data_IF_196890503076
#
_entry.id   IF_196890503076
#
_cell.length_a   1.000
_cell.length_b   1.000
_cell.length_c   1.000
_cell.angle_alpha   90.00
_cell.angle_beta   90.00
_cell.angle_gamma   90.00
#
_symmetry.space_group_name_H-M   'P 1'
#
loop_
_entity.id
_entity.type
_entity.pdbx_description
1 polymer ?
#
# COMPACT_ATOMS: atom_id res chain seq x y z
N UNK A 1 -25.78 1.97 -37.83
CA UNK A 1 -24.84 2.25 -39.00
C UNK A 1 -23.48 2.42 -37.37
N UNK A 2 -22.72 1.79 -36.87
CA UNK A 2 -22.16 2.25 -35.87
C UNK A 2 -21.27 3.00 -36.09
N UNK A 3 -21.73 4.16 -34.69
CA UNK A 3 -20.47 5.06 -34.85
C UNK A 3 -19.19 4.82 -34.38
N UNK A 4 -18.23 5.58 -35.21
CA UNK A 4 -17.14 5.36 -34.66
C UNK A 4 -16.58 5.83 -33.08
N UNK A 5 -17.39 6.57 -32.58
CA UNK A 5 -17.47 6.45 -31.05
C UNK A 5 -17.49 5.02 -30.47
N UNK A 6 -18.82 4.76 -30.65
CA UNK A 6 -18.85 3.26 -30.08
C UNK A 6 -17.95 2.33 -30.35
N UNK A 7 -17.33 2.51 -31.67
CA UNK A 7 -16.17 1.27 -31.83
C UNK A 7 -14.88 1.71 -30.78
N UNK A 8 -14.44 3.39 -30.56
CA UNK A 8 -13.83 3.38 -29.71
C UNK A 8 -14.28 3.11 -28.13
N UNK A 9 -15.05 3.73 -27.73
CA UNK A 9 -15.51 3.29 -26.46
C UNK A 9 -15.33 1.49 -26.66
N UNK A 10 -15.44 0.61 -27.23
CA UNK A 10 -14.89 -0.45 -27.17
C UNK A 10 -13.80 -1.60 -26.88
N UNK A 11 -12.82 -0.52 -27.70
CA UNK A 11 -11.74 -0.96 -28.08
C UNK A 11 -10.73 0.06 -26.63
N UNK A 12 -11.06 0.96 -25.88
CA UNK A 12 -10.26 1.79 -25.18
C UNK A 12 -9.93 0.71 -23.66
N UNK A 13 -10.84 -0.13 -23.45
CA UNK A 13 -10.88 -0.87 -22.49
C UNK A 13 -9.71 -1.63 -22.43
N UNK A 14 -9.67 -2.44 -23.51
CA UNK A 14 -8.44 -3.41 -23.95
C UNK A 14 -7.13 -2.53 -24.16
N UNK A 15 -7.43 -1.40 -24.77
CA UNK A 15 -5.94 -0.79 -24.90
C UNK A 15 -4.94 -0.20 -23.58
N UNK A 16 -6.69 0.58 -22.72
CA UNK A 16 -6.33 0.90 -21.58
C UNK A 16 -5.76 -0.48 -20.62
N UNK A 17 -6.07 -1.43 -20.45
CA UNK A 17 -5.58 -2.70 -20.01
C UNK A 17 -4.52 -3.36 -20.23
N UNK A 18 -3.98 -3.29 -21.06
CA UNK A 18 -2.43 -3.47 -21.25
C UNK A 18 -1.77 -3.09 -20.22
N UNK A 19 -1.56 -1.42 -19.72
CA UNK A 19 -0.83 -0.98 -19.10
C UNK A 19 -1.14 -2.68 -17.32
N UNK A 20 -2.11 -2.03 -17.11
CA UNK A 20 -2.62 -3.33 -15.92
C UNK A 20 -2.32 -4.55 -16.04
N UNK A 21 -1.91 -4.87 -16.87
CA UNK A 21 -2.01 -6.55 -17.44
C UNK A 21 0.08 -6.42 -16.93
N UNK A 22 0.75 -5.96 -17.86
CA UNK A 22 1.96 -5.57 -17.33
C UNK A 22 2.30 -5.08 -15.92
N UNK A 23 1.66 -4.45 -14.79
CA UNK A 23 1.73 -4.01 -13.92
C UNK A 23 1.38 -5.72 -13.06
N UNK A 24 0.38 -5.95 -13.24
CA UNK A 24 -0.33 -7.30 -12.57
C UNK A 24 1.18 -7.91 -12.81
N UNK A 25 1.79 -8.68 -13.83
CA UNK A 25 2.51 -9.55 -13.89
C UNK A 25 3.78 -8.85 -13.24
N UNK A 26 4.35 -7.94 -13.03
CA UNK A 26 5.50 -7.17 -12.12
C UNK A 26 5.04 -7.27 -11.02
N UNK A 27 3.69 -7.14 -10.41
CA UNK A 27 3.66 -7.37 -9.06
C UNK A 27 3.91 -8.98 -8.46
N UNK A 28 2.93 -9.78 -9.33
CA UNK A 28 3.26 -11.25 -9.31
C UNK A 28 4.70 -12.15 -9.36
N UNK A 29 5.28 -11.10 -9.93
CA UNK A 29 6.64 -11.92 -10.25
C UNK A 29 7.33 -11.33 -8.77
N UNK A 30 7.24 -10.20 -8.69
CA UNK A 30 7.83 -9.52 -7.15
C UNK A 30 7.12 -10.69 -6.14
N UNK A 31 5.69 -10.54 -5.89
CA UNK A 31 5.41 -11.21 -4.76
C UNK A 31 5.72 -13.05 -4.52
N UNK A 32 5.93 -13.43 -5.11
CA UNK A 32 6.61 -15.03 -5.69
C UNK A 32 7.86 -14.61 -5.33
N UNK A 33 8.81 -14.08 -5.45
CA UNK A 33 9.92 -13.89 -5.73
C UNK A 33 10.27 -13.39 -4.03
N UNK A 34 10.17 -12.15 -3.43
CA UNK A 34 10.07 -11.41 -2.34
C UNK A 34 8.95 -12.81 -0.82
N UNK A 35 7.81 -12.95 -1.20
CA UNK A 35 6.91 -13.35 -0.44
C UNK A 35 6.49 -12.13 0.62
N UNK A 36 6.89 -11.26 -0.05
CA UNK A 36 6.03 -10.07 1.24
C UNK A 36 4.27 -9.61 0.75
N UNK A 37 3.08 -10.11 1.58
CA UNK A 37 2.27 -9.88 1.23
C UNK A 37 1.43 -8.83 0.55
N UNK A 38 2.42 -7.64 0.50
CA UNK A 38 2.17 -6.30 0.11
C UNK A 38 2.18 -6.63 -1.61
N UNK A 39 3.23 -7.47 -2.23
CA UNK A 39 2.89 -7.59 -3.66
C UNK A 39 1.77 -8.19 -3.75
N UNK A 40 1.18 -9.63 -2.91
CA UNK A 40 -0.25 -9.87 -3.74
C UNK A 40 -1.55 -9.35 -3.68
N UNK A 41 -1.14 -8.14 -2.62
CA UNK A 41 -2.20 -7.19 -2.27
C UNK A 41 -2.49 -6.59 -3.88
N UNK A 42 -1.22 -5.85 -4.28
CA UNK A 42 -1.12 -5.29 -5.43
C UNK A 42 -1.36 -6.14 -6.80
N UNK A 43 -0.70 -7.52 -6.54
CA UNK A 43 -1.45 -8.32 -7.57
C UNK A 43 -3.04 -8.56 -7.76
N UNK A 44 -3.35 -8.91 -6.77
CA UNK A 44 -5.13 -8.90 -6.68
C UNK A 44 -6.03 -7.31 -6.93
N UNK A 45 -5.02 -6.06 -6.56
CA UNK A 45 -5.53 -4.81 -7.13
C UNK A 45 -5.88 -4.87 -8.67
N UNK A 46 -4.99 -4.95 -9.02
CA UNK A 46 -4.45 -5.14 -10.56
C UNK A 46 -5.02 -5.97 -11.28
N UNK A 47 -5.32 -7.20 -10.19
CA UNK A 47 -6.30 -8.00 -11.19
C UNK A 47 -7.78 -8.04 -11.57
N UNK A 48 -8.08 -7.30 -10.27
CA UNK A 48 -9.68 -6.70 -10.14
C UNK A 48 -9.92 -5.65 -11.03
N UNK A 49 -8.57 -5.11 -11.38
CA UNK A 49 -8.94 -3.84 -12.03
C UNK A 49 -9.22 -4.35 -13.77
N UNK A 50 -8.63 -5.26 -13.88
CA UNK A 50 -8.66 -6.13 -15.41
C UNK A 50 -9.71 -6.95 -15.49
N UNK A 51 -10.45 -7.14 -14.75
CA UNK A 51 -11.33 -8.33 -14.55
C UNK A 51 -12.27 -7.03 -14.61
N UNK A 52 -12.52 -5.74 -13.93
CA UNK A 52 -13.87 -5.05 -13.92
C UNK A 52 -13.83 -4.49 -15.37
N UNK A 53 -12.74 -4.59 -16.27
CA UNK A 53 -12.38 -3.95 -17.54
C UNK A 53 -13.08 -5.26 -18.48
N UNK A 54 -12.94 -6.34 -18.34
CA UNK A 54 -13.38 -7.22 -18.68
C UNK A 54 -14.37 -7.22 -18.78
N UNK A 55 -15.49 -7.08 -17.75
CA UNK A 55 -16.75 -7.01 -17.56
C UNK A 55 -17.29 -6.13 -18.42
N UNK A 56 -16.98 -4.94 -17.97
CA UNK A 56 -17.15 -3.53 -18.78
C UNK A 56 -17.10 -3.83 -20.91
N UNK A 57 -16.45 -4.05 -20.61
CA UNK A 57 -15.98 -4.67 -22.39
C UNK A 57 -17.53 -5.62 -22.83
N UNK A 58 -17.85 -6.07 -22.02
CA UNK A 58 -19.07 -7.23 -22.06
C UNK A 58 -20.69 -6.41 -21.73
N UNK A 59 -20.58 -5.26 -20.81
CA UNK A 59 -21.53 -4.44 -21.20
C UNK A 59 -21.42 -3.57 -22.42
N UNK A 60 -20.76 -3.14 -22.91
CA UNK A 60 -21.04 -2.61 -24.33
C UNK A 60 -20.68 -3.48 -25.82
N UNK A 61 -20.72 -4.84 -25.47
CA UNK A 61 -20.42 -5.41 -27.05
C UNK A 61 -21.97 -6.48 -26.95
N UNK A 62 -22.36 -6.59 -25.92
CA UNK A 62 -23.34 -7.45 -26.00
C UNK A 62 -24.78 -7.15 -26.26
N UNK A 63 -25.75 -7.75 -27.04
CA UNK A 63 -26.69 -7.17 -27.33
C UNK A 63 -28.44 -7.69 -27.22
N UNK A 64 -28.06 -8.89 -26.16
CA UNK A 64 -28.45 -9.25 -25.11
C UNK A 64 -28.70 -8.45 -23.65
N UNK A 65 -29.90 -8.12 -23.61
CA UNK A 65 -30.29 -6.89 -22.32
C UNK A 65 -29.90 -7.90 -21.02
N UNK A 66 -30.19 -9.35 -20.46
CA UNK A 66 -30.01 -9.71 -19.48
C UNK A 66 -28.41 -9.65 -19.54
N UNK A 67 -27.28 -10.11 -20.74
CA UNK A 67 -26.13 -10.18 -20.11
C UNK A 67 -25.37 -8.83 -20.00
N UNK A 68 -25.77 -7.53 -20.50
CA UNK A 68 -25.64 -6.31 -20.56
C UNK A 68 -25.81 -6.35 -19.09
N UNK A 69 -26.88 -6.48 -18.42
CA UNK A 69 -27.29 -6.25 -17.03
C UNK A 69 -26.38 -7.23 -16.03
N UNK A 70 -25.93 -8.32 -16.66
CA UNK A 70 -24.60 -8.84 -15.55
C UNK A 70 -23.60 -8.44 -15.35
N UNK A 71 -23.43 -8.17 -16.95
CA UNK A 71 -22.00 -7.39 -17.37
C UNK A 71 -21.82 -6.20 -16.14
N UNK A 72 -22.84 -5.76 -16.31
CA UNK A 72 -22.60 -4.28 -15.49
C UNK A 72 -23.05 -4.11 -14.14
N UNK A 73 -23.54 -5.59 -13.11
CA UNK A 73 -23.44 -6.08 -11.95
C UNK A 73 -21.75 -5.81 -11.37
N UNK A 74 -21.30 -7.10 -12.48
CA UNK A 74 -19.83 -7.52 -12.15
C UNK A 74 -19.05 -6.32 -12.31
N UNK A 75 -18.94 -5.41 -13.23
CA UNK A 75 -18.26 -4.09 -13.40
C UNK A 75 -18.45 -3.58 -12.14
N UNK A 76 -19.66 -3.27 -11.66
CA UNK A 76 -19.68 -2.43 -9.92
C UNK A 76 -18.95 -3.04 -8.74
N UNK A 77 -19.43 -4.68 -8.78
CA UNK A 77 -18.86 -5.48 -7.93
C UNK A 77 -17.32 -5.38 -7.74
N UNK A 78 -16.54 -5.40 -9.14
CA UNK A 78 -15.21 -5.38 -9.51
C UNK A 78 -14.93 -3.88 -8.98
N UNK A 79 -15.28 -2.67 -9.32
CA UNK A 79 -14.96 -1.75 -8.79
C UNK A 79 -15.23 -1.67 -7.42
N UNK A 80 -16.35 -1.96 -6.84
CA UNK A 80 -16.14 -1.86 -5.25
C UNK A 80 -14.85 -2.56 -4.69
N UNK A 81 -15.16 -4.25 -4.63
CA UNK A 81 -13.67 -4.70 -4.37
C UNK A 81 -12.54 -3.96 -4.77
N UNK A 82 -11.91 -3.51 -5.59
CA UNK A 82 -10.93 -2.55 -6.36
C UNK A 82 -10.91 -1.70 -5.29
N UNK A 83 -11.43 -0.88 -4.75
CA UNK A 83 -12.01 0.32 -4.11
C UNK A 83 -10.90 -0.46 -2.46
N UNK A 84 -12.03 -1.67 -2.17
CA UNK A 84 -11.79 -2.13 -0.69
C UNK A 84 -10.44 -3.03 -0.65
N UNK A 85 -9.68 -3.39 -1.36
CA UNK A 85 -8.57 -3.57 -1.58
C UNK A 85 -7.41 -2.82 -1.61
N UNK A 86 -7.71 -1.44 -2.05
CA UNK A 86 -7.28 -0.54 -2.39
C UNK A 86 -6.78 0.00 -0.42
N UNK A 87 -7.50 0.54 0.09
CA UNK A 87 -8.11 0.37 1.66
C UNK A 87 -6.91 -0.29 2.00
N UNK A 88 -7.53 -1.61 1.84
CA UNK A 88 -6.80 -2.63 2.59
C UNK A 88 -5.08 -1.94 2.49
N UNK A 89 -4.79 -2.54 1.32
CA UNK A 89 -3.45 -1.73 1.14
C UNK A 89 -2.68 -1.00 1.75
N UNK A 90 -3.42 0.06 1.56
CA UNK A 90 -2.89 1.67 2.25
C UNK A 90 -2.91 1.23 4.00
N UNK A 91 -3.75 0.70 4.16
CA UNK A 91 -4.08 0.24 6.16
C UNK A 91 -3.04 -0.82 6.56
N UNK A 92 -2.62 -1.87 5.66
CA UNK A 92 -1.65 -3.09 5.84
C UNK A 92 -0.13 -2.15 5.89
N UNK A 93 -0.30 -0.78 5.23
CA UNK A 93 0.85 -0.13 4.85
C UNK A 93 1.39 1.06 6.07
N UNK A 94 0.12 1.44 6.38
CA UNK A 94 0.33 2.48 6.98
C UNK A 94 0.34 1.94 8.72
N UNK A 95 -0.16 0.86 8.84
CA UNK A 95 0.14 0.30 10.80
C UNK A 95 0.34 -1.19 10.72
N UNK A 96 0.85 -1.60 9.52
CA UNK A 96 1.08 -2.76 9.38
C UNK A 96 -0.12 -3.94 10.03
N UNK A 97 -0.99 -3.53 10.45
CA UNK A 97 -2.53 -4.26 10.64
C UNK A 97 -3.36 -4.71 9.49
N UNK A 98 -3.27 -6.41 9.63
CA UNK A 98 -3.97 -6.98 8.80
C UNK A 98 -5.88 -6.53 8.66
N UNK A 99 -6.20 -6.32 9.99
CA UNK A 99 -7.66 -5.96 10.17
C UNK A 99 -7.76 -4.87 11.05
N UNK A 100 -8.42 -4.03 10.99
CA UNK A 100 -9.08 -3.60 12.16
C UNK A 100 -10.87 -3.25 12.09
N UNK A 101 -11.24 -2.99 13.17
CA UNK A 101 -12.70 -2.65 13.22
C UNK A 101 -13.33 -1.89 12.31
N UNK A 102 -12.64 -0.89 11.71
CA UNK A 102 -13.03 -0.06 10.77
C UNK A 102 -12.66 -0.86 9.50
N UNK A 103 -11.98 -1.43 9.13
CA UNK A 103 -11.84 -2.64 7.67
C UNK A 103 -13.28 -3.45 8.39
N UNK A 104 -13.38 -3.91 9.24
CA UNK A 104 -14.47 -4.67 8.95
C UNK A 104 -15.50 -3.74 8.78
N UNK A 105 -16.29 -2.88 9.17
CA UNK A 105 -17.27 -1.62 8.68
C UNK A 105 -16.99 -1.52 7.62
N UNK A 106 -15.74 -1.81 6.59
CA UNK A 106 -16.03 -1.11 5.46
C UNK A 106 -16.35 -2.98 4.82
N UNK A 107 -15.75 -3.62 5.22
CA UNK A 107 -15.93 -5.16 4.61
C UNK A 107 -17.36 -5.07 4.79
N UNK A 108 -18.73 -5.02 5.81
CA UNK A 108 -19.89 -5.33 5.83
C UNK A 108 -20.71 -4.38 4.71
N UNK A 109 -20.06 -2.93 4.59
CA UNK A 109 -20.83 -2.18 3.73
C UNK A 109 -20.70 -2.78 1.79
N UNK A 110 -19.11 -3.09 1.83
CA UNK A 110 -19.10 -3.86 0.92
C UNK A 110 -19.88 -4.93 0.32
N UNK A 111 -19.98 -6.01 0.86
CA UNK A 111 -20.68 -6.88 1.19
C UNK A 111 -22.43 -6.52 1.07
N UNK A 112 -23.11 -5.83 1.69
CA UNK A 112 -24.37 -5.34 1.76
C UNK A 112 -24.82 -4.83 0.40
N UNK A 113 -23.90 -3.84 -0.14
CA UNK A 113 -23.88 -3.32 -1.82
C UNK A 113 -23.60 -4.73 -2.86
N UNK A 114 -22.89 -4.99 -2.78
CA UNK A 114 -22.85 -6.83 -3.77
C UNK A 114 -23.98 -7.88 -3.77
N UNK A 115 -24.13 -7.75 -2.12
CA UNK A 115 -25.45 -8.99 -1.79
C UNK A 115 -27.03 -8.07 -2.62
N UNK A 116 -26.82 -6.40 -1.98
CA UNK A 116 -28.31 -5.43 -3.06
C UNK A 116 -27.95 -6.07 -4.41
N UNK A 117 -26.79 -6.03 -5.39
CA UNK A 117 -26.80 -5.93 -6.67
C UNK A 117 -27.25 -7.24 -7.11
N UNK A 118 -26.97 -8.61 -6.20
CA UNK A 118 -27.42 -9.70 -6.56
C UNK A 118 -28.84 -9.95 -6.25
N UNK A 119 -29.62 -8.96 -5.47
CA UNK A 119 -30.74 -9.57 -5.14
C UNK A 119 -32.23 -8.86 -5.80
N UNK A 120 -31.77 -7.62 -5.75
CA UNK A 120 -32.58 -7.09 -6.17
C UNK A 120 -32.19 -5.56 -6.79
N UNK A 121 -31.04 -5.33 -7.77
CA UNK A 121 -30.55 -4.99 -8.82
C UNK A 121 -31.21 -3.35 -9.36
N UNK A 122 -32.44 -3.32 -8.98
CA UNK A 122 -33.52 -2.00 -9.74
C UNK A 122 -32.59 -1.46 -11.43
N UNK A 123 -32.49 -2.25 -11.61
CA UNK A 123 -31.41 -1.64 -12.87
C UNK A 123 -32.63 -0.95 -14.27
N UNK A 124 -31.87 0.17 -14.55
CA UNK A 124 -32.37 0.68 -16.17
C UNK A 124 -31.68 0.70 -17.54
N UNK A 125 -32.06 -0.12 -18.26
CA UNK A 125 -31.25 -0.62 -19.85
C UNK A 125 -32.10 0.40 -20.74
N UNK A 126 -31.06 0.99 -21.37
CA UNK A 126 -31.64 1.72 -22.74
C UNK A 126 -30.56 1.22 -23.74
N UNK A 127 -31.61 1.38 -24.75
CA UNK A 127 -30.86 0.58 -26.17
C UNK A 127 -30.17 1.79 -27.17
N UNK A 128 -29.10 1.97 -26.98
CA UNK A 128 -27.98 3.07 -27.79
C UNK A 128 -27.38 2.85 -28.67
N UNK A 129 -27.60 3.19 -30.06
CA UNK A 129 -26.79 2.83 -31.61
C UNK A 129 -26.44 0.85 -31.60
N UNK A 130 -27.81 0.24 -31.07
CA UNK A 130 -28.03 -1.16 -30.69
C UNK A 130 -27.40 -1.78 -29.57
N UNK A 131 -27.07 -1.66 -28.79
CA UNK A 131 -26.23 -1.56 -27.65
C UNK A 131 -26.83 -1.13 -26.69
N UNK A 132 -26.81 -2.07 -25.28
CA UNK A 132 -27.75 -2.10 -24.02
C UNK A 132 -26.77 -0.93 -23.10
N UNK A 133 -27.31 0.44 -22.81
CA UNK A 133 -26.05 1.47 -21.55
C UNK A 133 -27.51 0.39 -20.13
N UNK A 134 -26.80 0.43 -19.44
CA UNK A 134 -27.41 -0.30 -18.14
C UNK A 134 -26.97 0.78 -17.07
N UNK A 135 -27.67 1.10 -16.14
CA UNK A 135 -27.78 1.76 -15.03
C UNK A 135 -28.74 1.36 -13.84
N UNK A 136 -28.32 1.96 -12.80
CA UNK A 136 -29.31 1.85 -11.68
C UNK A 136 -30.22 2.61 -11.92
N UNK A 137 -31.75 2.13 -11.31
CA UNK A 137 -32.54 2.99 -11.51
C UNK A 137 -32.78 4.09 -10.20
N UNK A 138 -33.27 5.27 -10.34
CA UNK A 138 -32.60 6.54 -9.53
C UNK A 138 -33.16 5.92 -8.45
N UNK A 139 -32.62 6.33 -7.14
CA UNK A 139 -32.92 6.21 -5.60
C UNK A 139 -32.88 4.59 -5.46
N UNK A 140 -32.02 4.04 -6.33
CA UNK A 140 -32.14 2.48 -5.83
C UNK A 140 -31.29 2.21 -4.22
N UNK A 141 -31.88 1.13 -3.24
CA UNK A 141 -31.33 1.32 -1.93
C UNK A 141 -29.64 0.75 -2.39
N UNK A 142 -29.59 -0.35 -3.51
CA UNK A 142 -28.33 -0.41 -3.59
C UNK A 142 -27.20 0.43 -4.28
N UNK A 143 -27.77 1.82 -4.46
CA UNK A 143 -26.97 2.72 -5.26
C UNK A 143 -26.44 3.70 -4.03
N UNK A 144 -27.77 3.31 -2.81
CA UNK A 144 -27.65 4.52 -1.90
C UNK A 144 -26.33 3.93 -1.18
N UNK A 145 -26.20 2.57 -0.58
CA UNK A 145 -25.07 1.52 -0.02
C UNK A 145 -23.87 1.78 -0.67
N UNK A 146 -23.98 1.93 -2.10
CA UNK A 146 -22.90 2.39 -2.88
C UNK A 146 -21.92 3.36 -3.12
N UNK A 147 -22.78 4.27 -2.82
CA UNK A 147 -22.32 6.01 -2.69
C UNK A 147 -21.74 6.06 -1.19
N UNK A 148 -22.43 6.04 -0.35
CA UNK A 148 -21.92 5.76 1.40
C UNK A 148 -20.22 5.16 1.48
N UNK A 149 -20.57 3.86 0.87
CA UNK A 149 -19.33 3.32 0.27
C UNK A 149 -18.09 3.88 0.29
N UNK A 150 -18.74 4.73 -1.43
CA UNK A 150 -17.35 5.51 -1.62
C UNK A 150 -16.86 6.71 -0.94
N UNK A 151 -18.03 7.19 -0.28
CA UNK A 151 -17.85 8.60 0.42
C UNK A 151 -16.85 7.90 1.83
N UNK A 152 -17.20 6.77 2.29
CA UNK A 152 -16.57 6.39 3.65
C UNK A 152 -14.98 5.77 3.22
N UNK A 153 -14.97 5.32 2.21
CA UNK A 153 -13.44 4.26 1.77
C UNK A 153 -12.81 6.18 1.20
N UNK A 154 -13.07 6.99 0.45
CA UNK A 154 -12.11 8.09 0.47
C UNK A 154 -12.14 8.72 1.26
N UNK A 155 -13.06 9.59 2.41
CA UNK A 155 -12.88 9.70 3.32
C UNK A 155 -11.67 9.12 4.57
N UNK A 156 -12.08 8.00 4.35
CA UNK A 156 -10.70 6.73 5.08
C UNK A 156 -8.97 7.04 4.48
N UNK A 157 -9.14 6.85 3.21
CA UNK A 157 -7.97 6.55 2.42
C UNK A 157 -7.61 8.08 2.54
N UNK A 158 -7.99 9.26 1.94
CA UNK A 158 -7.65 10.58 2.12
C UNK A 158 -7.40 10.63 3.61
N UNK A 159 -8.04 10.79 4.31
CA UNK A 159 -7.25 10.92 5.97
C UNK A 159 -6.11 10.20 6.26
N UNK A 160 -5.77 8.75 5.86
CA UNK A 160 -5.00 8.08 6.24
C UNK A 160 -3.40 8.55 5.13
N UNK A 161 -3.28 8.90 4.00
CA UNK A 161 -2.69 9.88 2.92
C UNK A 161 -2.14 10.55 3.68
N UNK A 162 -3.06 11.67 4.35
CA UNK A 162 -2.50 13.09 4.94
C UNK A 162 -1.79 12.26 6.27
N UNK A 163 -2.36 11.54 7.09
CA UNK A 163 -1.63 11.00 8.38
C UNK A 163 -0.28 10.87 8.22
N UNK A 164 0.28 9.67 7.04
CA UNK A 164 0.87 9.39 6.40
C UNK A 164 1.92 10.64 6.16
N UNK A 165 1.70 11.33 5.40
CA UNK A 165 2.09 12.50 4.63
C UNK A 165 2.79 13.47 5.88
N UNK A 166 2.27 13.68 6.96
CA UNK A 166 2.57 14.35 8.20
C UNK A 166 3.45 13.77 8.96
N UNK A 167 3.58 12.26 9.26
CA UNK A 167 4.31 11.31 9.75
C UNK A 167 5.82 11.18 8.63
N UNK A 168 5.69 12.16 7.41
CA UNK A 168 6.50 11.11 6.78
C UNK A 168 7.80 12.86 6.86
N UNK A 169 9.35 12.26 7.39
CA UNK A 169 9.93 13.04 7.22
C UNK A 169 10.89 13.65 5.99
N UNK A 170 11.14 12.60 5.00
CA UNK A 170 11.80 12.64 3.85
C UNK A 170 11.32 13.44 2.74
N UNK A 171 12.00 13.46 2.26
CA UNK A 171 10.84 14.42 0.98
C UNK A 171 10.76 13.42 -0.43
N UNK A 172 11.51 12.12 -0.32
CA UNK A 172 11.09 11.48 -1.38
C UNK A 172 9.69 10.35 -1.24
N UNK A 173 9.62 10.41 0.67
CA UNK A 173 8.15 9.81 1.05
C UNK A 173 7.21 10.76 0.44
N UNK A 174 7.09 11.87 0.99
CA UNK A 174 5.77 12.78 0.57
C UNK A 174 5.81 12.80 -0.78
N UNK A 175 6.83 12.86 -1.86
CA UNK A 175 6.31 12.33 -2.81
C UNK A 175 5.73 11.41 -3.59
N UNK A 176 6.06 10.48 -2.89
CA UNK A 176 5.44 9.13 -3.24
C UNK A 176 4.13 9.10 -2.67
N UNK A 177 3.97 9.65 -1.74
CA UNK A 177 2.52 9.94 -1.11
C UNK A 177 1.89 11.29 -1.49
N UNK A 178 2.36 11.79 -2.12
CA UNK A 178 1.30 12.93 -3.05
C UNK A 178 0.91 12.11 -4.52
N UNK A 179 1.84 11.37 -4.80
CA UNK A 179 1.44 10.57 -6.62
C UNK A 179 0.42 9.80 -5.68
N UNK A 180 -0.03 8.90 -4.56
CA UNK A 180 -0.83 8.09 -4.35
C UNK A 180 -2.36 9.01 -3.87
N UNK A 181 -2.44 9.96 -3.23
CA UNK A 181 -2.73 10.77 -3.20
C UNK A 181 -3.64 11.26 -4.47
N UNK A 182 -2.81 12.04 -5.52
CA UNK A 182 -3.18 12.34 -6.55
C UNK A 182 -3.78 11.16 -7.86
N UNK A 183 -3.17 9.38 -7.43
CA UNK A 183 -3.67 8.68 -8.36
C UNK A 183 -4.78 8.29 -7.91
N UNK A 184 -5.03 8.05 -6.21
CA UNK A 184 -6.68 7.93 -5.54
C UNK A 184 -7.47 8.76 -6.36
N UNK A 185 -7.53 10.41 -6.03
CA UNK A 185 -8.37 11.34 -6.88
C UNK A 185 -8.70 10.56 -7.84
N UNK A 186 -7.85 10.40 -8.91
CA UNK A 186 -7.91 9.99 -10.27
C UNK A 186 -8.50 9.04 -10.34
N UNK A 187 -8.22 8.07 -9.68
CA UNK A 187 -8.87 6.74 -9.85
C UNK A 187 -10.42 6.29 -8.99
N UNK A 188 -10.62 7.26 -8.44
CA UNK A 188 -12.16 7.35 -7.49
C UNK A 188 -12.79 8.23 -7.76
N UNK A 189 -12.19 10.12 -6.84
CA UNK A 189 -12.96 10.84 -7.13
C UNK A 189 -13.73 11.51 -8.25
N UNK A 190 -12.83 11.62 -8.91
CA UNK A 190 -13.18 12.27 -10.34
C UNK A 190 -14.02 11.11 -11.38
N UNK A 191 -13.90 9.89 -11.33
CA UNK A 191 -15.20 9.00 -11.62
C UNK A 191 -16.13 9.02 -11.22
N UNK A 192 -16.42 8.92 -9.85
CA UNK A 192 -17.64 9.03 -8.90
C UNK A 192 -18.32 10.02 -9.28
N UNK A 193 -17.55 11.25 -8.94
CA UNK A 193 -18.78 12.47 -8.47
C UNK A 193 -19.39 12.38 -9.92
N UNK A 194 -19.13 12.90 -11.48
CA UNK A 194 -20.10 12.48 -12.34
C UNK A 194 -20.70 11.32 -12.80
N UNK A 195 -20.45 10.13 -12.33
CA UNK A 195 -21.86 9.55 -12.28
C UNK A 195 -22.68 9.76 -10.98
N UNK A 196 -22.40 9.94 -9.64
CA UNK A 196 -23.86 10.08 -9.06
C UNK A 196 -23.69 11.48 -9.53
N UNK A 197 -23.81 12.60 -9.94
CA UNK A 197 -24.75 13.15 -10.62
C UNK A 197 -25.18 12.62 -11.49
N UNK A 198 -25.07 12.14 -12.90
CA UNK A 198 -25.76 11.96 -13.90
C UNK A 198 -26.98 10.90 -13.26
N UNK A 199 -26.82 9.92 -12.18
CA UNK A 199 -27.72 9.59 -11.57
C UNK A 199 -28.69 9.52 -10.65
N UNK A 200 -28.01 10.90 -10.02
CA UNK A 200 -29.39 11.75 -9.75
C UNK A 200 -29.97 12.98 -10.57
N UNK A 201 -29.42 13.69 -11.12
CA UNK A 201 -29.67 14.01 -12.32
C UNK A 201 -30.43 14.05 -13.59
N UNK A 202 -30.53 13.00 -13.81
CA UNK A 202 -30.53 11.87 -15.21
C UNK A 202 -29.87 11.92 -16.18
N UNK A 203 -29.90 11.37 -17.44
CA UNK A 203 -28.97 11.48 -17.88
C UNK A 203 -28.65 12.19 -19.49
N UNK A 204 -27.27 12.75 -19.73
CA UNK A 204 -27.11 13.83 -20.46
C UNK A 204 -27.66 12.94 -21.58
N UNK A 205 -28.34 13.70 -23.00
CA UNK A 205 -28.74 13.14 -24.42
C UNK A 205 -26.84 12.69 -25.26
N UNK A 206 -27.18 11.62 -25.77
CA UNK A 206 -26.58 11.19 -26.93
C UNK A 206 -25.11 11.08 -27.15
N UNK A 207 -24.23 12.08 -27.64
CA UNK A 207 -22.95 12.20 -28.18
C UNK A 207 -22.23 12.27 -27.19
N UNK A 208 -22.96 13.25 -25.82
CA UNK A 208 -22.18 13.76 -24.69
C UNK A 208 -21.74 12.66 -23.64
N UNK A 209 -22.88 11.34 -23.89
CA UNK A 209 -22.46 10.51 -22.73
C UNK A 209 -20.97 9.38 -22.73
N UNK A 210 -21.22 9.33 -24.66
CA UNK A 210 -19.85 8.19 -24.91
C UNK A 210 -18.61 9.03 -24.28
N UNK A 211 -18.30 10.28 -24.93
CA UNK A 211 -17.27 11.46 -24.91
C UNK A 211 -17.00 11.02 -23.10
N UNK A 212 -18.10 11.06 -22.14
CA UNK A 212 -17.69 11.49 -20.53
C UNK A 212 -17.22 9.93 -20.28
N UNK A 213 -17.76 9.17 -21.07
CA UNK A 213 -17.57 7.78 -20.47
C UNK A 213 -16.26 7.05 -20.55
N UNK A 214 -15.64 8.04 -21.66
CA UNK A 214 -14.56 7.58 -22.10
C UNK A 214 -13.17 8.39 -21.80
N UNK A 215 -13.49 9.43 -21.51
CA UNK A 215 -13.27 10.63 -20.62
C UNK A 215 -12.64 9.85 -18.72
N UNK A 216 -13.68 9.35 -18.44
CA UNK A 216 -13.60 8.90 -17.38
C UNK A 216 -12.55 7.56 -17.06
N UNK A 217 -12.97 6.36 -18.10
CA UNK A 217 -12.10 5.44 -18.57
C UNK A 217 -10.49 6.13 -18.46
N UNK A 218 -10.09 6.99 -19.08
CA UNK A 218 -9.09 7.32 -19.18
C UNK A 218 -8.27 8.00 -18.00
N UNK A 219 -9.19 8.53 -17.42
CA UNK A 219 -8.67 9.11 -15.92
C UNK A 219 -8.37 8.02 -14.80
N UNK A 220 -9.63 7.08 -14.92
CA UNK A 220 -9.54 5.92 -13.81
C UNK A 220 -8.37 5.42 -14.22
N UNK A 221 -7.58 4.67 -15.20
CA UNK A 221 -7.25 3.92 -15.53
C UNK A 221 -5.35 5.06 -15.32
N UNK A 222 -5.34 5.73 -15.74
CA UNK A 222 -4.47 6.82 -15.17
C UNK A 222 -4.20 6.75 -14.07
N UNK A 223 -5.35 6.68 -12.96
CA UNK A 223 -5.27 7.12 -11.65
C UNK A 223 -4.73 5.70 -11.02
N UNK A 224 -5.34 4.48 -11.38
CA UNK A 224 -4.83 3.28 -10.93
C UNK A 224 -3.15 2.78 -11.22
N UNK A 225 -2.72 3.41 -12.57
CA UNK A 225 -1.75 2.86 -13.40
C UNK A 225 -0.30 3.81 -12.08
N UNK A 226 -0.69 5.46 -11.89
CA UNK A 226 0.20 6.26 -10.90
C UNK A 226 0.11 5.64 -9.54
N UNK A 227 -1.06 4.76 -8.77
CA UNK A 227 -1.25 4.47 -7.46
C UNK A 227 0.07 3.10 -7.66
N UNK A 228 0.10 2.61 -8.85
CA UNK A 228 0.73 0.93 -9.17
C UNK A 228 2.55 1.92 -9.69
N UNK A 229 2.44 2.62 -9.97
CA UNK A 229 3.60 3.39 -10.39
C UNK A 229 4.20 3.38 -8.83
N UNK A 230 3.63 4.09 -8.05
CA UNK A 230 4.25 4.70 -6.97
C UNK A 230 4.35 3.39 -5.18
N UNK A 231 3.67 2.47 -5.58
CA UNK A 231 3.97 1.41 -5.01
C UNK A 231 5.37 0.31 -5.87
N UNK A 232 5.33 0.73 -7.28
CA UNK A 232 6.11 0.09 -8.13
C UNK A 232 7.69 1.04 -7.21
N UNK A 233 7.22 2.18 -7.43
CA UNK A 233 8.69 2.62 -6.57
C UNK A 233 9.09 2.85 -4.99
N UNK A 234 8.11 2.43 -4.52
CA UNK A 234 8.27 2.26 -3.29
C UNK A 234 8.93 0.76 -2.61
N UNK A 235 8.39 -0.02 -3.66
CA UNK A 235 8.95 -1.82 -3.42
C UNK A 235 10.69 -1.39 -3.21
N UNK A 236 11.19 -0.48 -3.70
CA UNK A 236 13.00 -1.08 -3.56
C UNK A 236 13.24 -0.52 -1.83
N UNK A 237 11.84 0.51 -1.82
CA UNK A 237 12.19 1.07 -0.32
C UNK A 237 10.78 1.06 0.52
N UNK A 238 10.78 -0.20 1.24
CA UNK A 238 9.50 -0.76 1.50
C UNK A 238 8.71 0.77 2.81
N UNK A 239 10.11 0.88 4.09
CA UNK A 239 9.77 1.55 4.53
C UNK A 239 9.35 3.29 4.39
N UNK A 240 9.33 3.62 3.03
CA UNK A 240 8.57 4.99 2.02
C UNK A 240 7.71 5.26 2.90
N UNK A 241 6.52 4.32 2.70
CA UNK A 241 5.08 4.98 3.00
C UNK A 241 4.57 4.56 4.25
N UNK A 242 5.28 3.97 5.21
CA UNK A 242 5.52 3.62 6.91
C UNK A 242 5.57 4.54 7.48
N UNK A 243 4.29 4.63 8.50
CA UNK A 243 4.13 5.45 9.95
C UNK A 243 5.50 5.19 11.02
N UNK A 244 5.95 4.13 11.00
CA UNK A 244 7.38 4.05 11.54
C UNK A 244 8.16 4.79 11.65
N UNK A 245 9.05 5.17 13.16
CA UNK A 245 9.78 5.93 13.29
C UNK A 245 10.80 5.39 13.47
N UNK A 246 11.93 5.48 13.07
CA UNK A 246 13.54 4.56 13.70
C UNK A 246 13.62 5.54 14.54
N UNK A 247 14.63 5.34 15.51
CA UNK A 247 15.24 6.19 16.81
C UNK A 247 16.10 6.39 16.50
N UNK A 248 16.58 5.22 16.82
CA UNK A 248 18.42 5.21 17.12
C UNK A 248 18.54 3.16 16.17
N UNK A 249 20.12 3.50 15.73
CA UNK A 249 20.41 2.01 15.19
C UNK A 249 21.80 2.34 16.32
N UNK A 250 21.98 1.47 16.58
CA UNK A 250 23.14 1.19 17.49
C UNK A 250 24.22 -0.34 16.87
N UNK A 251 25.17 0.32 16.88
CA UNK A 251 26.28 -1.00 16.67
C UNK A 251 27.40 -0.98 17.98
N UNK A 252 27.20 -2.39 18.71
CA UNK A 252 28.35 -2.60 19.99
C UNK A 252 29.09 -3.68 20.24
N UNK A 253 30.37 -3.70 20.31
CA UNK A 253 30.71 -5.15 20.70
C UNK A 253 29.96 -6.08 21.81
N UNK A 254 30.45 -7.52 21.93
CA UNK A 254 29.79 -8.32 23.02
C UNK A 254 30.14 -7.66 24.54
N UNK A 255 31.00 -6.56 24.47
CA UNK A 255 31.56 -6.10 25.73
C UNK A 255 31.28 -4.82 26.21
N UNK A 256 30.12 -4.32 25.24
CA UNK A 256 29.21 -3.20 25.06
C UNK A 256 29.81 -2.16 24.66
N UNK A 257 31.07 -2.10 23.96
CA UNK A 257 31.52 -0.82 23.58
C UNK A 257 30.87 -0.47 22.13
N UNK A 258 30.73 0.53 22.37
CA UNK A 258 29.77 1.13 20.93
C UNK A 258 30.28 1.35 20.16
N UNK A 259 30.58 0.83 18.68
CA UNK A 259 31.52 0.89 17.37
C UNK A 259 30.83 1.61 16.85
N UNK A 260 29.25 1.84 16.29
CA UNK A 260 28.84 2.89 15.88
C UNK A 260 27.76 3.24 16.17
N UNK A 261 26.90 4.12 15.81
CA UNK A 261 25.43 4.63 16.53
C UNK A 261 24.86 6.20 15.51
N UNK A 262 23.78 6.20 15.04
CA UNK A 262 23.21 6.79 14.17
C UNK A 262 22.21 7.25 15.18
N UNK A 263 21.17 8.35 15.80
CA UNK A 263 20.28 8.79 15.99
C UNK A 263 19.33 9.48 14.72
N UNK A 264 18.50 9.05 14.84
CA UNK A 264 17.19 9.48 13.88
C UNK A 264 16.25 10.27 14.21
N UNK A 265 16.46 10.74 15.64
CA UNK A 265 15.29 11.76 16.21
C UNK A 265 16.37 12.73 17.51
N UNK A 266 15.99 14.06 17.09
CA UNK A 266 16.61 14.88 18.30
C UNK A 266 16.95 15.02 19.49
N UNK A 267 15.73 13.98 20.46
CA UNK A 267 15.29 13.51 21.08
C UNK A 267 16.44 12.42 22.35
N UNK A 268 17.45 11.90 21.71
CA UNK A 268 18.66 11.01 22.06
C UNK A 268 19.82 11.56 21.74
N UNK A 269 20.43 11.97 23.08
CA UNK A 269 21.79 12.64 22.56
C UNK A 269 22.67 11.77 22.75
N UNK A 270 24.60 11.73 22.23
CA UNK A 270 25.11 10.76 22.08
C UNK A 270 25.35 10.51 23.61
N UNK A 271 24.99 10.68 24.45
CA UNK A 271 25.65 10.30 25.78
C UNK A 271 24.39 9.45 26.19
N UNK A 272 23.30 9.51 25.77
CA UNK A 272 22.15 8.81 26.13
C UNK A 272 22.42 6.89 25.28
N UNK A 273 23.17 7.01 23.90
CA UNK A 273 23.38 6.42 23.20
C UNK A 273 24.45 5.15 24.05
N UNK A 274 25.47 5.86 24.33
CA UNK A 274 26.42 4.72 25.12
C UNK A 274 25.98 4.18 26.44
N UNK A 275 24.95 5.11 27.18
CA UNK A 275 24.19 4.29 28.31
C UNK A 275 23.18 3.37 27.92
N UNK A 276 22.74 3.40 26.55
CA UNK A 276 22.06 2.57 26.09
C UNK A 276 22.96 1.33 25.68
N UNK A 277 24.03 1.33 24.97
CA UNK A 277 24.67 0.09 24.62
C UNK A 277 25.39 -0.77 25.56
N UNK A 278 25.87 -0.15 26.81
CA UNK A 278 26.29 -0.42 27.90
C UNK A 278 25.07 -0.86 29.05
N UNK A 279 24.06 -0.41 28.54
CA UNK A 279 22.79 -0.80 29.40
C UNK A 279 22.28 -2.41 28.86
N UNK A 280 21.81 -2.34 27.42
CA UNK A 280 21.49 -3.67 26.81
C UNK A 280 22.22 -4.55 27.22
N UNK A 281 23.76 -4.78 27.05
CA UNK A 281 24.98 -5.91 26.93
C UNK A 281 24.55 -6.15 28.52
N UNK A 282 24.55 -4.93 29.85
CA UNK A 282 23.95 -5.61 31.23
C UNK A 282 22.95 -5.92 31.32
N UNK A 283 21.73 -5.98 30.58
CA UNK A 283 20.26 -6.39 31.04
C UNK A 283 20.50 -8.03 29.98
N UNK A 284 21.49 -7.95 29.03
CA UNK A 284 21.59 -9.05 28.29
C UNK A 284 22.05 -10.12 29.25
N UNK A 285 22.88 -9.66 30.08
CA UNK A 285 23.88 -10.64 30.83
C UNK A 285 23.38 -11.20 32.13
N UNK A 286 22.31 -10.12 32.94
CA UNK A 286 21.55 -10.98 33.98
C UNK A 286 20.15 -11.30 33.47
N UNK A 287 20.10 -11.34 32.35
CA UNK A 287 19.12 -12.22 31.82
C UNK A 287 19.62 -13.70 31.45
N UNK A 288 20.37 -13.72 30.93
CA UNK A 288 21.19 -14.72 31.01
C UNK A 288 21.50 -15.86 31.52
N UNK A 289 22.06 -14.69 32.81
CA UNK A 289 22.50 -15.27 34.22
C UNK A 289 21.19 -15.86 35.25
N UNK A 290 20.55 -14.88 35.35
CA UNK A 290 19.01 -15.42 36.01
C UNK A 290 18.43 -16.30 35.45
N UNK A 291 18.70 -16.73 34.52
CA UNK A 291 17.51 -17.93 33.71
C UNK A 291 18.01 -19.08 33.05
N UNK A 292 19.74 -19.27 32.94
CA UNK A 292 20.20 -20.40 32.62
C UNK A 292 20.09 -20.10 30.76
N UNK A 293 19.90 -19.12 30.19
CA UNK A 293 18.86 -19.59 29.05
C UNK A 293 20.48 -19.43 28.28
N UNK A 294 20.85 -20.30 27.30
CA UNK A 294 21.58 -20.33 26.11
C UNK A 294 21.80 -19.39 24.75
N UNK A 295 20.18 -18.60 24.93
CA UNK A 295 20.07 -17.69 23.43
C UNK A 295 20.29 -16.54 24.60
N UNK A 296 20.74 -15.72 23.18
CA UNK A 296 20.69 -14.02 23.27
C UNK A 296 19.11 -13.25 23.29
N UNK A 297 19.05 -12.14 24.00
CA UNK A 297 17.94 -11.34 23.51
C UNK A 297 17.67 -10.77 22.45
N UNK A 298 16.66 -11.35 21.98
CA UNK A 298 16.76 -10.99 20.39
C UNK A 298 15.56 -9.79 20.40
N UNK A 299 14.86 -9.04 21.20
CA UNK A 299 13.65 -7.99 21.31
C UNK A 299 13.71 -7.80 22.59
N UNK A 300 13.41 -6.70 22.98
CA UNK A 300 12.90 -5.78 24.43
C UNK A 300 11.73 -5.23 23.74
N UNK A 301 10.35 -5.82 23.93
CA UNK A 301 9.28 -5.23 24.01
C UNK A 301 8.80 -3.86 25.18
N UNK A 302 8.65 -2.96 24.44
CA UNK A 302 7.99 -1.57 25.56
C UNK A 302 6.27 -1.60 24.95
N UNK A 303 5.96 -0.39 25.72
CA UNK A 303 4.56 -0.03 25.17
C UNK A 303 3.82 0.43 24.22
N UNK A 304 5.49 1.65 23.48
CA UNK A 304 4.80 2.40 22.73
C UNK A 304 6.61 1.90 21.50
N UNK A 305 7.46 1.49 22.30
CA UNK A 305 8.44 1.10 21.26
C UNK A 305 9.25 -0.03 21.12
N UNK A 306 9.52 -0.54 20.56
CA UNK A 306 10.59 -1.75 20.16
C UNK A 306 11.60 -1.77 20.36
N UNK A 307 13.11 -2.49 20.74
CA UNK A 307 14.41 -2.51 20.76
C UNK A 307 14.62 -3.96 19.66
N UNK A 308 15.00 -3.99 19.00
CA UNK A 308 15.54 -4.89 18.30
C UNK A 308 16.83 -5.62 18.02
N UNK A 309 17.13 -6.57 18.36
CA UNK A 309 18.54 -7.23 18.75
C UNK A 309 19.16 -8.57 17.50
N UNK A 310 20.00 -7.51 16.75
CA UNK A 310 20.45 -9.27 16.00
C UNK A 310 22.28 -9.53 16.67
N UNK A 311 22.22 -10.43 17.02
CA UNK A 311 23.53 -10.49 17.46
C UNK A 311 24.27 -11.47 16.19
N UNK A 312 25.82 -10.83 15.97
CA UNK A 312 26.26 -11.71 14.82
C UNK A 312 27.79 -12.29 15.77
N UNK A 313 28.85 -12.57 15.18
CA UNK A 313 29.33 -13.23 15.29
C UNK A 313 30.40 -12.31 16.62
N UNK A 314 30.59 -11.06 15.91
CA UNK A 314 31.90 -10.24 16.64
C UNK A 314 30.85 -8.89 16.97
N UNK A 315 29.77 -8.46 16.92
CA UNK A 315 28.73 -7.23 17.34
C UNK A 315 27.66 -7.79 17.38
N UNK A 316 27.13 -6.70 18.33
CA UNK A 316 25.53 -6.75 18.18
C UNK A 316 24.97 -5.67 17.50
N UNK A 317 23.67 -5.40 16.86
CA UNK A 317 23.19 -4.55 16.58
C UNK A 317 21.73 -4.44 16.82
N UNK A 318 21.74 -3.58 17.52
CA UNK A 318 20.70 -3.38 18.18
C UNK A 318 19.98 -2.14 17.06
N UNK A 319 18.27 -1.67 17.05
CA UNK A 319 17.19 -0.87 16.47
C UNK A 319 16.36 -0.46 17.18
N UNK A 320 15.89 1.05 17.47
CA UNK A 320 15.06 0.68 18.49
C UNK A 320 13.92 1.74 17.32
N UNK A 321 12.88 1.57 17.19
CA UNK A 321 11.93 1.76 16.57
C UNK A 321 10.26 2.07 17.32
N UNK A 322 9.10 2.59 17.04
CA UNK A 322 7.82 2.78 17.45
C UNK A 322 7.30 0.74 17.71
N UNK A 323 7.47 0.21 16.67
CA UNK A 323 6.89 -0.90 16.33
C UNK A 323 7.82 -1.79 15.36
N UNK A 324 7.85 -3.08 15.49
CA UNK A 324 8.55 -3.62 14.27
C UNK A 324 7.86 -4.20 12.67
N UNK A 325 8.14 -3.62 11.59
CA UNK A 325 7.78 -4.18 10.78
C UNK A 325 8.21 -5.18 9.75
N UNK A 326 7.67 -5.77 9.17
CA UNK A 326 8.31 -7.03 7.96
C UNK A 326 9.66 -5.77 7.08
N UNK A 327 9.14 -4.80 6.96
CA UNK A 327 10.41 -4.05 6.15
C UNK A 327 11.39 -3.25 7.10
N UNK A 328 11.04 -3.00 7.75
CA UNK A 328 12.40 -2.69 9.06
C UNK A 328 13.13 -3.91 9.32
N UNK A 329 12.37 -4.99 9.82
CA UNK A 329 13.04 -6.83 9.97
C UNK A 329 13.77 -6.44 9.05
N UNK A 330 13.70 -6.76 7.38
CA UNK A 330 14.42 -6.88 6.23
C UNK A 330 15.69 -6.33 6.72
N UNK A 331 15.49 -4.61 6.86
CA UNK A 331 16.22 -3.41 6.35
C UNK A 331 17.25 -3.21 7.76
N UNK A 332 17.15 -3.93 9.26
CA UNK A 332 18.26 -3.81 9.81
C UNK A 332 18.70 -5.75 9.50
N UNK A 333 18.38 -6.72 9.51
CA UNK A 333 19.25 -7.75 8.58
C UNK A 333 20.03 -7.61 7.83
N UNK A 334 19.46 -6.50 6.58
CA UNK A 334 20.07 -6.00 5.49
C UNK A 334 21.79 -5.40 6.28
N UNK A 335 21.37 -4.64 6.97
CA UNK A 335 22.05 -3.54 7.57
C UNK A 335 23.25 -4.31 8.06
N UNK A 336 23.07 -5.55 9.07
CA UNK A 336 23.78 -6.13 10.02
C UNK A 336 24.67 -7.52 8.75
N UNK A 337 24.00 -7.54 7.81
CA UNK A 337 24.96 -8.52 6.92
C UNK A 337 26.18 -7.62 6.29
N UNK A 338 25.45 -6.51 5.60
CA UNK A 338 26.44 -5.43 5.06
C UNK A 338 27.48 -4.54 6.14
N UNK A 339 26.94 -4.41 7.24
CA UNK A 339 28.06 -4.34 8.21
C UNK A 339 29.30 -5.31 8.50
N UNK A 340 28.47 -6.42 8.76
CA UNK A 340 29.64 -7.20 8.91
C UNK A 340 30.67 -7.70 7.37
N UNK A 341 29.69 -7.84 6.45
CA UNK A 341 30.69 -8.22 5.68
C UNK A 341 31.87 -6.87 4.81
N UNK A 342 31.35 -5.47 5.25
CA UNK A 342 32.49 -4.14 5.12
C UNK A 342 33.82 -4.34 5.69
N UNK A 343 32.51 -4.96 7.50
CA UNK A 343 34.11 -4.60 8.34
C UNK A 343 34.84 -5.53 9.29
N UNK A 344 34.30 -6.72 8.69
CA UNK A 344 34.91 -8.03 9.04
C UNK A 344 36.12 -8.08 9.43
N UNK A 345 36.90 -7.37 8.68
CA UNK A 345 38.52 -7.30 8.98
C UNK A 345 38.69 -7.01 10.31
N UNK A 346 38.33 -5.75 10.62
CA UNK A 346 38.41 -4.72 11.48
C UNK A 346 37.80 -5.30 12.53
N UNK A 347 36.75 -5.88 12.74
CA UNK A 347 35.90 -6.32 14.20
C UNK A 347 36.62 -7.39 14.33
N UNK A 348 37.55 -8.50 13.91
CA UNK A 348 37.97 -9.56 14.04
C UNK A 348 39.44 -8.92 14.93
N UNK A 349 39.94 -7.69 14.71
CA UNK A 349 41.13 -7.26 15.45
C UNK A 349 40.78 -5.84 15.90
N UNK A 350 39.72 -5.76 16.44
CA UNK A 350 39.49 -4.38 16.88
C UNK A 350 40.19 -3.91 18.38
N UNK A 351 41.16 -3.09 18.21
CA UNK A 351 42.00 -2.02 18.95
C UNK A 351 41.16 -1.37 19.79
N UNK A 352 39.96 -0.73 19.51
CA UNK A 352 39.68 -0.04 20.36
C UNK A 352 39.44 1.42 19.36
N UNK A 353 39.95 1.22 18.08
CA UNK A 353 39.65 2.24 16.86
C UNK A 353 38.29 2.04 16.27
N UNK A 354 37.26 2.94 16.68
CA UNK A 354 35.94 3.41 16.12
C UNK A 354 35.99 4.06 15.27
N UNK A 355 36.88 5.12 14.73
CA UNK A 355 36.46 5.86 13.66
C UNK A 355 36.37 5.13 12.41
N UNK A 356 36.62 4.03 11.96
CA UNK A 356 36.32 3.34 10.72
C UNK A 356 35.01 3.12 10.63
N UNK A 357 34.47 2.56 11.55
CA UNK A 357 33.02 2.41 11.23
C UNK A 357 31.84 3.12 11.14
N UNK A 358 32.69 4.45 11.28
CA UNK A 358 31.65 5.68 10.60
C UNK A 358 31.71 5.29 9.27
N UNK A 359 32.19 5.10 8.56
CA UNK A 359 31.36 4.46 6.68
C UNK A 359 30.28 3.95 6.95
N UNK A 360 29.88 3.37 8.22
CA UNK A 360 28.25 2.61 7.97
C UNK A 360 27.39 3.82 7.51
N UNK A 361 27.74 5.44 7.70
CA UNK A 361 26.20 5.92 7.35
C UNK A 361 25.75 5.84 5.47
N UNK A 362 26.84 5.28 5.19
CA UNK A 362 26.32 4.79 3.51
C UNK A 362 25.35 3.66 3.65
N UNK A 363 25.69 3.08 4.41
CA UNK A 363 24.78 2.01 4.80
C UNK A 363 23.36 2.39 4.96
N UNK A 364 23.36 3.29 6.05
CA UNK A 364 22.31 3.51 6.88
C UNK A 364 21.33 4.32 6.00
N UNK A 365 22.38 5.64 4.99
CA UNK A 365 21.33 6.35 3.87
C UNK A 365 20.90 5.50 3.01
N UNK A 366 21.56 4.38 2.45
CA UNK A 366 20.89 3.13 1.79
C UNK A 366 19.36 2.23 1.98
N UNK A 367 19.63 2.21 3.82
CA UNK A 367 18.49 1.29 3.81
C UNK A 367 17.11 2.12 4.85
N UNK A 368 17.76 3.53 5.52
CA UNK A 368 16.83 3.57 6.34
C UNK A 368 16.25 5.13 5.76
N UNK A 369 16.86 5.88 4.79
CA UNK A 369 17.09 6.56 4.09
C UNK A 369 16.95 7.30 2.11
#
# INVERSE_FOLDING_TARGET
>A
MQTIESQILFVSPIILSAASIVMFLLFLRKAIKTKQKMFYYLTILFFLHILSRVFQIGQYTVDVQNRAELSFILTQMFHMLLLYTLVLILEFYSQNILFSGKNTIISVLVFLAMGGMISSPNLESELVDGRYIVNFAQLSPVLFFQIIFYIMASIWTTYLLYTNRKAADMNKQKILIIFLFFGIILAIFIPTIPNVIIEILGRPPGRSLILTLLLMLIIENAGILIVGIAFYWASKNPWLLQQQKVYLIVVYSHDGVELYSKTFTEKISKDDVLLLSGGFTAIGNLFQEATDAQGSINAILLEDKELRIINKKYFVSALLVDYSTQATEEAHEQFAEEFQKRFESKLKTFSGEVSVFNKADEIVDNLFY
#
